data_IF_727512304925
#
_entry.id   IF_727512304925
#
_cell.length_a   1.000
_cell.length_b   1.000
_cell.length_c   1.000
_cell.angle_alpha   90.00
_cell.angle_beta   90.00
_cell.angle_gamma   90.00
#
_symmetry.space_group_name_H-M   'P 1'
#
loop_
_entity.id
_entity.type
_entity.pdbx_description
1 polymer ?
#
# COMPACT_ATOMS: atom_id res chain seq x y z
N UNK A 1 -2.12 -2.93 3.97
CA UNK A 1 -1.89 -2.40 2.47
C UNK A 1 -2.87 -3.57 2.10
N UNK A 2 -3.23 -4.42 2.18
CA UNK A 2 -4.38 -5.51 1.62
C UNK A 2 -5.61 -5.28 1.46
N UNK A 3 -6.11 -4.86 2.93
CA UNK A 3 -7.69 -4.79 3.42
C UNK A 3 -7.81 -3.46 3.21
N UNK A 4 -7.09 -1.93 2.52
CA UNK A 4 -7.44 -0.82 2.03
C UNK A 4 -7.97 -0.89 0.65
N UNK A 5 -6.61 -1.95 -0.47
CA UNK A 5 -6.89 -1.73 -1.78
C UNK A 5 -7.94 -2.42 -1.52
N UNK A 6 -8.25 -3.47 -1.07
CA UNK A 6 -9.82 -4.65 -1.16
C UNK A 6 -11.08 -3.99 -0.54
N UNK A 7 -10.57 -2.92 0.27
CA UNK A 7 -12.28 -2.27 0.57
C UNK A 7 -11.76 -1.19 -0.31
N UNK A 8 -11.19 -0.73 -0.87
CA UNK A 8 -11.14 -0.08 -2.17
C UNK A 8 -11.66 -0.61 -3.48
N UNK A 9 -12.12 -1.36 -3.39
CA UNK A 9 -12.93 -2.16 -4.72
C UNK A 9 -14.45 -1.70 -4.41
N UNK A 10 -14.89 -1.62 -3.20
CA UNK A 10 -16.32 -1.39 -2.69
C UNK A 10 -16.54 -0.14 -2.29
N UNK A 11 -15.54 0.93 -2.27
CA UNK A 11 -15.75 2.46 -2.27
C UNK A 11 -17.10 3.28 -2.31
N UNK A 12 -17.68 2.72 -3.78
CA UNK A 12 -18.77 3.18 -4.28
C UNK A 12 -20.19 2.77 -4.41
N UNK A 13 -19.77 1.00 -4.27
CA UNK A 13 -20.87 0.15 -4.00
C UNK A 13 -21.17 -0.33 -2.80
N UNK A 14 -20.98 -0.13 -1.43
CA UNK A 14 -20.98 -0.01 0.00
C UNK A 14 -21.89 0.87 0.28
N UNK A 15 -21.77 2.15 -0.23
CA UNK A 15 -22.14 3.65 0.04
C UNK A 15 -23.02 3.99 -1.09
N UNK A 16 -23.51 3.37 -1.74
CA UNK A 16 -23.97 3.92 -2.62
C UNK A 16 -25.25 5.17 -3.08
N UNK A 17 -26.26 4.59 -2.01
CA UNK A 17 -27.24 5.74 -2.14
C UNK A 17 -26.57 7.30 -1.25
N UNK A 18 -25.51 7.21 -0.48
CA UNK A 18 -24.42 8.33 0.11
C UNK A 18 -24.19 9.30 -0.93
N UNK A 19 -23.40 8.19 -1.66
CA UNK A 19 -22.28 8.63 -2.85
C UNK A 19 -23.30 9.66 -4.12
N UNK A 20 -24.33 9.00 -4.32
CA UNK A 20 -25.63 9.53 -5.08
C UNK A 20 -26.30 10.94 -4.34
N UNK A 21 -26.66 10.70 -2.96
CA UNK A 21 -27.20 11.56 -2.35
C UNK A 21 -26.66 13.40 -1.81
N UNK A 22 -25.43 12.89 -1.39
CA UNK A 22 -24.22 13.85 -1.63
C UNK A 22 -23.58 14.15 -2.34
N UNK A 23 -22.97 15.90 -2.41
CA UNK A 23 -22.26 16.84 -3.45
C UNK A 23 -20.77 16.67 -2.96
N UNK A 24 -20.05 15.91 -2.15
CA UNK A 24 -19.03 15.08 -2.02
C UNK A 24 -18.55 14.74 -3.12
N UNK A 25 -16.89 15.53 -3.65
CA UNK A 25 -16.45 14.60 -4.71
C UNK A 25 -16.02 13.23 -4.12
N UNK A 26 -16.00 12.15 -5.07
CA UNK A 26 -16.05 10.94 -5.19
C UNK A 26 -14.57 10.67 -4.42
N UNK A 27 -13.55 11.26 -4.88
CA UNK A 27 -12.05 10.88 -4.19
C UNK A 27 -12.10 10.84 -2.80
N UNK A 28 -13.21 11.27 -2.15
CA UNK A 28 -13.11 11.41 -0.76
C UNK A 28 -13.64 9.89 -0.26
N UNK A 29 -14.30 9.26 -0.90
CA UNK A 29 -14.33 7.70 -0.31
C UNK A 29 -13.38 7.28 -0.62
N UNK A 30 -12.90 6.99 -1.54
CA UNK A 30 -11.24 6.31 -1.64
C UNK A 30 -10.62 6.65 -0.38
N UNK A 31 -9.98 7.95 -0.31
CA UNK A 31 -9.74 8.65 0.89
C UNK A 31 -9.90 8.11 1.97
N UNK A 32 -10.73 8.32 2.18
CA UNK A 32 -11.66 7.79 3.46
C UNK A 32 -11.14 6.57 3.99
N UNK A 33 -11.17 5.26 3.18
CA UNK A 33 -10.73 3.38 3.57
C UNK A 33 -9.33 3.83 4.18
N UNK A 34 -8.59 4.65 3.09
CA UNK A 34 -7.16 4.91 3.36
C UNK A 34 -6.64 5.40 4.00
N UNK A 35 -7.00 6.19 4.86
CA UNK A 35 -7.16 6.75 6.08
C UNK A 35 -7.36 6.34 7.23
N UNK A 36 -8.85 5.46 7.15
CA UNK A 36 -9.28 4.53 8.35
C UNK A 36 -8.43 3.52 8.21
N UNK A 37 -8.05 2.81 7.56
CA UNK A 37 -6.73 1.81 7.31
C UNK A 37 -5.73 2.21 7.79
N UNK A 38 -4.98 3.51 7.40
CA UNK A 38 -3.80 4.00 8.00
C UNK A 38 -3.96 4.35 9.76
N UNK A 39 -5.13 4.90 10.11
CA UNK A 39 -4.93 4.95 11.39
C UNK A 39 -5.10 3.36 11.98
N UNK A 40 -5.98 2.62 11.49
CA UNK A 40 -5.95 1.50 12.24
C UNK A 40 -4.51 0.53 12.54
N UNK A 41 -3.70 1.13 11.02
CA UNK A 41 -2.08 0.55 11.18
C UNK A 41 -1.38 1.12 11.96
N UNK A 42 -1.23 2.31 12.30
CA UNK A 42 -0.42 3.46 13.29
C UNK A 42 -1.17 3.00 14.57
N UNK A 43 -2.15 2.81 14.82
CA UNK A 43 -2.50 2.27 16.17
C UNK A 43 -1.93 1.19 16.79
N UNK A 44 -1.61 0.22 15.66
CA UNK A 44 -0.95 -0.56 16.07
C UNK A 44 0.63 -1.25 16.18
N UNK A 45 1.18 0.41 15.64
CA UNK A 45 2.67 0.83 16.22
C UNK A 45 3.28 0.63 17.18
N UNK A 46 3.07 1.28 18.07
CA UNK A 46 3.05 0.70 19.95
C UNK A 46 3.47 -0.78 20.31
N UNK A 47 2.15 -1.38 19.65
CA UNK A 47 2.33 -2.82 20.09
C UNK A 47 3.27 -3.89 19.44
N UNK A 48 3.78 -3.44 18.31
CA UNK A 48 4.99 -3.69 17.04
C UNK A 48 6.18 -2.92 17.72
N UNK A 49 6.32 -2.36 18.20
CA UNK A 49 7.36 -1.22 19.02
C UNK A 49 7.88 -2.13 20.37
N UNK A 50 6.81 -2.09 21.09
CA UNK A 50 6.84 -3.01 22.40
C UNK A 50 7.21 -4.47 21.93
N UNK A 51 7.01 -5.46 20.91
CA UNK A 51 7.71 -6.54 21.21
C UNK A 51 8.92 -6.30 20.22
N UNK A 52 9.07 -5.76 19.35
CA UNK A 52 10.77 -5.44 18.63
C UNK A 52 11.84 -5.55 20.08
N UNK A 53 11.45 -3.93 20.84
CA UNK A 53 12.52 -3.81 22.31
C UNK A 53 12.58 -5.74 22.96
N UNK A 54 11.63 -5.94 23.08
CA UNK A 54 11.51 -7.30 24.05
C UNK A 54 12.15 -8.32 23.36
N UNK A 55 12.70 -8.51 21.93
CA UNK A 55 12.81 -8.83 21.26
C UNK A 55 14.95 -8.44 20.79
N UNK A 56 15.18 -7.20 21.31
CA UNK A 56 16.12 -6.74 21.48
C UNK A 56 16.78 -6.01 20.52
N UNK A 57 15.48 -5.32 19.72
CA UNK A 57 15.74 -4.67 18.46
C UNK A 57 16.00 -3.13 19.03
N UNK A 58 16.99 -2.35 19.16
CA UNK A 58 17.26 -1.04 19.25
C UNK A 58 16.54 -0.05 18.64
N UNK A 59 15.86 1.12 19.17
CA UNK A 59 15.22 2.55 19.35
C UNK A 59 16.54 3.36 18.58
N UNK A 60 16.79 3.05 17.40
CA UNK A 60 17.76 4.03 16.74
C UNK A 60 16.95 5.12 15.88
N UNK A 61 17.70 6.10 15.47
CA UNK A 61 16.84 7.15 14.10
C UNK A 61 16.83 6.10 13.42
N UNK A 62 16.81 5.47 12.65
CA UNK A 62 15.99 4.63 11.93
C UNK A 62 14.43 4.23 12.06
N UNK A 63 13.80 4.92 13.43
CA UNK A 63 12.52 4.90 12.95
C UNK A 63 12.03 6.25 12.13
N UNK A 64 12.76 7.23 11.63
CA UNK A 64 11.99 7.81 10.91
C UNK A 64 12.06 7.25 9.44
N UNK A 65 12.59 6.15 9.26
CA UNK A 65 12.28 5.49 7.65
C UNK A 65 11.09 4.56 7.78
N UNK A 66 10.15 4.73 9.28
CA UNK A 66 9.24 4.44 9.65
C UNK A 66 7.96 5.28 8.61
N UNK A 67 8.31 6.21 9.26
CA UNK A 67 7.66 7.62 8.64
C UNK A 67 7.27 7.61 7.11
N UNK A 68 8.84 7.37 6.40
CA UNK A 68 8.87 7.25 4.73
C UNK A 68 7.79 6.38 4.42
N UNK A 69 8.04 5.13 5.10
CA UNK A 69 7.01 4.04 4.53
C UNK A 69 5.76 3.87 4.69
N UNK A 70 5.73 4.61 5.90
CA UNK A 70 4.07 5.19 5.84
C UNK A 70 3.64 5.71 4.66
N UNK A 71 4.33 6.64 4.65
CA UNK A 71 3.71 7.98 3.40
C UNK A 71 3.73 7.09 2.21
N UNK A 72 5.33 6.38 1.82
CA UNK A 72 5.01 5.97 0.57
C UNK A 72 3.59 4.95 0.10
N UNK A 73 3.45 4.15 1.26
CA UNK A 73 2.41 2.86 1.56
C UNK A 73 1.09 3.54 1.05
N UNK A 74 1.06 4.72 1.79
CA UNK A 74 -0.54 5.70 1.63
C UNK A 74 -0.12 6.36 0.03
N UNK A 75 0.34 6.48 -0.37
CA UNK A 75 0.50 7.23 -2.13
C UNK A 75 0.45 5.96 -2.49
N UNK A 76 0.54 4.93 -2.53
CA UNK A 76 0.24 3.79 -3.44
C UNK A 76 -1.08 3.11 -2.87
N UNK A 77 -1.36 3.25 -1.84
CA UNK A 77 -2.37 2.47 -1.50
C UNK A 77 -3.56 3.43 -2.09
N UNK A 78 -4.02 5.39 -2.14
CA UNK A 78 -4.50 6.01 -3.01
C UNK A 78 -4.86 5.36 -4.09
N UNK A 79 -3.45 5.83 -4.83
CA UNK A 79 -3.33 5.58 -6.22
C UNK A 79 -3.87 4.41 -6.82
N UNK A 80 -3.69 3.10 -6.42
CA UNK A 80 -4.14 2.09 -7.12
C UNK A 80 -5.83 2.12 -6.81
N UNK A 81 -6.08 2.56 -5.07
CA UNK A 81 -8.07 2.86 -4.68
C UNK A 81 -8.41 3.63 -5.81
N UNK A 82 -7.91 4.85 -6.02
CA UNK A 82 -8.59 5.79 -7.32
C UNK A 82 -8.37 5.09 -8.84
N UNK A 83 -7.22 3.82 -9.21
CA UNK A 83 -7.76 3.13 -10.21
C UNK A 83 -8.73 2.33 -10.09
N UNK A 84 -9.02 1.26 -9.09
CA UNK A 84 -10.27 0.13 -9.01
C UNK A 84 -11.16 0.65 -8.75
N UNK A 85 -11.21 1.54 -7.57
CA UNK A 85 -12.64 1.85 -7.29
C UNK A 85 -13.75 2.50 -8.52
N UNK A 86 -13.15 2.93 -9.64
CA UNK A 86 -14.38 3.03 -10.57
C UNK A 86 -14.31 2.24 -11.50
N UNK A 87 -13.29 1.27 -11.52
CA UNK A 87 -13.48 0.27 -12.62
C UNK A 87 -14.30 -0.50 -12.02
N UNK A 88 -14.35 -0.75 -10.75
CA UNK A 88 -15.46 -2.23 -10.08
C UNK A 88 -16.59 -1.58 -10.39
N UNK A 89 -16.97 -0.04 -10.66
CA UNK A 89 -18.07 0.43 -10.60
C UNK A 89 -19.11 -0.49 -12.27
N UNK A 90 -18.13 -0.18 -13.15
CA UNK A 90 -18.18 -0.83 -14.59
C UNK A 90 -18.36 -3.08 -14.24
N UNK A 91 -16.85 -3.06 -13.86
CA UNK A 91 -16.90 -4.48 -14.63
C UNK A 91 -16.63 -5.16 -12.71
N UNK A 92 -17.57 -6.07 -12.19
CA UNK A 92 -17.77 -6.32 -10.79
C UNK A 92 -17.10 -7.43 -10.64
N UNK A 93 -16.61 -8.03 -11.86
CA UNK A 93 -15.69 -9.44 -11.45
C UNK A 93 -13.95 -9.09 -10.79
N UNK A 94 -14.05 -7.63 -11.60
CA UNK A 94 -12.94 -6.75 -11.09
C UNK A 94 -12.52 -7.07 -9.36
N UNK A 95 -13.46 -7.49 -8.53
CA UNK A 95 -13.02 -7.21 -6.96
C UNK A 95 -12.76 -8.55 -6.95
N UNK A 96 -13.30 -9.38 -7.28
CA UNK A 96 -12.47 -11.04 -7.33
C UNK A 96 -11.01 -10.94 -7.63
N UNK A 97 -10.60 -10.87 -9.16
CA UNK A 97 -9.10 -10.57 -9.49
C UNK A 97 -8.49 -9.92 -8.40
N UNK A 98 -9.37 -8.55 -8.14
CA UNK A 98 -7.64 -7.73 -7.02
C UNK A 98 -8.11 -8.92 -5.73
N UNK A 99 -8.40 -9.32 -5.20
CA UNK A 99 -8.29 -10.19 -4.17
C UNK A 99 -7.33 -11.24 -4.44
N UNK A 100 -7.60 -12.00 -5.48
CA UNK A 100 -6.33 -12.77 -6.05
C UNK A 100 -5.10 -12.41 -6.38
N UNK A 101 -5.17 -11.22 -6.84
CA UNK A 101 -3.78 -10.39 -7.02
C UNK A 101 -3.19 -9.99 -5.66
N UNK A 102 -4.19 -9.45 -4.78
CA UNK A 102 -3.39 -8.90 -3.53
C UNK A 102 -2.96 -10.16 -2.66
N UNK A 103 -3.78 -11.51 -2.74
CA UNK A 103 -3.23 -12.62 -2.10
C UNK A 103 -1.74 -12.84 -3.30
N UNK A 104 -1.33 -13.34 -4.10
CA UNK A 104 -0.24 -13.26 -4.81
C UNK A 104 0.79 -12.40 -4.52
N UNK A 105 0.24 -10.77 -4.02
CA UNK A 105 1.23 -10.20 -3.90
C UNK A 105 1.65 -10.41 -2.84
N UNK A 106 0.84 -11.03 -1.87
CA UNK A 106 1.48 -10.72 -0.46
C UNK A 106 2.38 -12.08 -0.38
N UNK A 107 1.96 -13.23 -0.71
CA UNK A 107 3.23 -14.41 -1.04
C UNK A 107 4.48 -13.92 -2.10
N UNK A 108 4.36 -13.13 -3.00
CA UNK A 108 5.69 -12.67 -3.88
C UNK A 108 6.41 -11.58 -2.87
N UNK A 109 5.73 -11.25 -2.20
CA UNK A 109 6.01 -9.96 -1.06
C UNK A 109 7.05 -10.51 -0.38
N UNK A 110 8.75 -10.08 0.26
CA UNK A 110 9.70 -10.45 0.85
C UNK A 110 9.12 -9.78 2.53
N UNK A 111 7.55 -10.53 2.73
CA UNK A 111 7.75 -10.58 4.29
C UNK A 111 7.96 -11.09 4.88
N UNK A 112 7.83 -12.84 4.71
CA UNK A 112 8.69 -13.41 5.87
C UNK A 112 10.41 -13.83 5.54
N UNK A 113 10.84 -13.51 4.13
CA UNK A 113 12.18 -13.71 3.80
C UNK A 113 12.84 -12.63 3.18
N UNK A 114 14.10 -12.37 3.40
CA UNK A 114 14.97 -11.76 2.74
C UNK A 114 15.53 -11.23 1.35
N UNK A 115 15.26 -10.31 0.60
CA UNK A 115 15.77 -10.02 -0.59
C UNK A 115 16.90 -11.02 -0.87
N UNK A 116 18.12 -10.57 0.40
CA UNK A 116 19.58 -11.82 0.36
C UNK A 116 19.23 -13.30 0.51
N UNK A 117 18.07 -13.63 1.08
CA UNK A 117 18.00 -15.23 1.22
C UNK A 117 17.33 -15.81 -0.29
N UNK A 118 17.32 -14.98 -1.36
CA UNK A 118 16.48 -15.52 -2.68
C UNK A 118 18.43 -15.98 -3.25
N UNK A 119 17.54 -16.78 -4.65
CA UNK A 119 18.38 -17.46 -5.26
C UNK A 119 18.90 -16.33 -6.63
N UNK A 120 20.23 -15.67 -7.29
CA UNK A 120 20.72 -15.64 -7.98
C UNK A 120 19.30 -14.91 -9.10
N UNK A 121 18.86 -13.55 -9.03
CA UNK A 121 18.19 -13.35 -10.61
C UNK A 121 16.85 -13.55 -9.89
N UNK A 122 16.22 -13.97 -8.83
CA UNK A 122 15.25 -13.60 -8.35
C UNK A 122 14.94 -12.61 -7.55
N UNK A 123 15.75 -12.08 -6.80
CA UNK A 123 15.93 -10.64 -5.88
C UNK A 123 15.63 -9.64 -7.03
N UNK A 124 16.56 -9.54 -8.13
CA UNK A 124 16.28 -8.89 -9.16
C UNK A 124 15.01 -8.34 -9.24
N UNK A 125 14.26 -9.36 -9.88
CA UNK A 125 12.32 -9.50 -10.39
C UNK A 125 11.63 -9.06 -8.97
N UNK A 126 12.10 -9.42 -7.78
CA UNK A 126 11.45 -8.98 -6.52
C UNK A 126 11.74 -7.51 -6.20
N UNK A 127 12.86 -7.18 -6.48
CA UNK A 127 12.81 -5.54 -6.13
C UNK A 127 12.10 -4.90 -6.74
N UNK A 128 11.50 -5.23 -8.13
CA UNK A 128 10.30 -4.84 -8.71
C UNK A 128 9.21 -4.36 -8.61
N UNK A 129 8.69 -5.20 -7.23
CA UNK A 129 7.70 -5.37 -6.57
C UNK A 129 8.02 -4.13 -5.56
N UNK A 130 6.74 -3.25 -5.83
CA UNK A 130 6.76 -2.05 -5.00
C UNK A 130 6.44 -2.04 -3.54
N UNK A 131 5.95 -3.03 -3.19
CA UNK A 131 5.67 -3.51 -1.44
C UNK A 131 7.27 -4.23 -0.88
N UNK A 132 8.30 -4.50 -2.00
CA UNK A 132 9.48 -4.79 -1.63
C UNK A 132 10.30 -3.56 -0.81
N UNK A 133 10.00 -2.56 -1.73
CA UNK A 133 11.26 -1.25 -0.94
C UNK A 133 10.54 -0.79 0.19
N UNK A 134 8.90 -0.71 0.19
CA UNK A 134 8.06 -0.10 1.33
C UNK A 134 8.40 -1.20 2.66
N UNK A 135 8.71 -2.57 1.92
CA UNK A 135 9.18 -3.46 3.36
C UNK A 135 10.48 -3.19 4.02
N UNK A 136 11.29 -3.07 3.18
CA UNK A 136 12.83 -2.78 3.38
C UNK A 136 12.97 -1.43 4.22
N UNK A 137 11.85 -0.14 4.06
CA UNK A 137 11.75 0.49 4.69
C UNK A 137 11.30 0.21 6.23
N UNK A 138 10.52 -0.44 6.48
CA UNK A 138 9.81 -1.06 7.69
C UNK A 138 10.44 -1.83 8.43
N UNK A 139 11.91 -2.63 7.89
CA UNK A 139 12.82 -3.21 8.37
C UNK A 139 13.59 -2.20 8.94
N UNK A 140 14.16 -1.35 8.12
CA UNK A 140 14.81 -0.21 8.25
C UNK A 140 14.96 0.53 9.53
N UNK A 141 13.55 0.30 9.87
CA UNK A 141 13.34 1.29 11.15
C UNK A 141 13.94 -0.04 12.58
N UNK A 142 13.91 -0.77 12.21
CA UNK A 142 14.49 -1.84 13.10
C UNK A 142 16.23 -2.52 13.22
N UNK A 143 16.43 -2.58 11.84
CA UNK A 143 17.60 -2.78 11.59
C UNK A 143 18.16 -2.36 10.22
N UNK A 144 18.76 -0.86 10.77
CA UNK A 144 19.37 0.56 9.79
C UNK A 144 20.20 -0.79 8.47
N UNK A 145 21.24 -1.13 8.88
CA UNK A 145 21.78 -2.02 8.19
C UNK A 145 21.73 -2.87 6.98
N UNK A 146 19.77 -2.73 7.09
CA UNK A 146 19.09 -3.65 5.94
C UNK A 146 18.85 -2.93 4.99
N UNK A 147 18.94 -1.43 4.80
CA UNK A 147 18.45 -0.62 3.39
C UNK A 147 18.64 -0.84 2.54
N UNK A 148 18.25 -1.75 1.65
CA UNK A 148 18.46 -1.40 0.06
C UNK A 148 18.03 -0.43 -0.51
N UNK A 149 18.97 0.58 -1.11
CA UNK A 149 18.40 1.90 -1.71
C UNK A 149 17.71 1.52 -3.08
N UNK A 150 18.31 0.40 -3.94
CA UNK A 150 17.51 0.04 -5.18
C UNK A 150 15.80 -0.15 -5.05
N UNK A 151 15.19 -0.64 -4.05
CA UNK A 151 13.70 -1.10 -4.33
C UNK A 151 12.96 -0.36 -3.25
N UNK A 152 13.84 0.28 -2.66
CA UNK A 152 12.84 1.83 -2.04
C UNK A 152 12.99 2.76 -3.24
N UNK A 153 13.89 3.44 -4.07
CA UNK A 153 13.28 4.15 -5.24
C UNK A 153 12.87 3.41 -6.09
N UNK A 154 12.57 2.19 -6.32
CA UNK A 154 11.31 1.74 -7.23
C UNK A 154 10.27 2.01 -6.41
N UNK A 155 10.03 1.52 -5.18
CA UNK A 155 8.97 1.57 -4.28
C UNK A 155 8.48 3.37 -4.74
N UNK A 156 9.49 3.77 -4.34
CA UNK A 156 8.65 5.66 -4.59
C UNK A 156 8.47 5.69 -5.79
N UNK A 157 8.75 5.19 -6.85
CA UNK A 157 8.81 5.90 -8.16
C UNK A 157 7.32 5.28 -8.80
N UNK A 158 7.36 3.88 -8.64
CA UNK A 158 5.83 3.27 -8.65
C UNK A 158 4.62 3.80 -7.69
N UNK A 159 4.86 4.50 -6.26
CA UNK A 159 3.87 5.02 -6.10
C UNK A 159 3.51 6.18 -6.50
N UNK A 160 3.96 7.06 -6.68
CA UNK A 160 4.07 8.36 -7.55
C UNK A 160 3.20 8.09 -8.65
N UNK A 161 4.02 7.20 -9.83
CA UNK A 161 3.12 6.31 -11.17
C UNK A 161 1.78 5.90 -10.61
N UNK A 162 1.40 5.42 -10.00
CA UNK A 162 0.09 4.65 -9.52
C UNK A 162 -0.80 5.60 -8.74
N UNK A 163 0.15 6.62 -8.37
CA UNK A 163 -0.89 7.92 -7.67
C UNK A 163 -1.16 8.79 -8.90
N UNK A 164 0.09 9.08 -10.09
CA UNK A 164 -0.44 10.08 -10.71
C UNK A 164 -1.52 9.58 -12.04
N UNK A 165 -1.65 7.70 -12.35
CA UNK A 165 -2.25 7.29 -13.19
C UNK A 165 -3.53 7.03 -12.44
N UNK A 166 -3.80 7.02 -10.91
CA UNK A 166 -4.90 6.71 -10.47
C UNK A 166 -5.56 8.05 -10.63
N UNK A 167 -5.22 9.58 -10.37
CA UNK A 167 -5.93 10.50 -10.50
C UNK A 167 -6.19 11.21 -12.06
N UNK A 168 -5.11 10.36 -13.16
CA UNK A 168 -5.82 10.66 -14.16
C UNK A 168 -7.06 9.65 -14.77
N UNK A 169 -6.87 8.33 -14.56
CA UNK A 169 -8.21 7.35 -14.96
C UNK A 169 -9.38 7.85 -14.14
N UNK A 170 -9.24 8.02 -12.79
CA UNK A 170 -10.49 8.83 -11.68
C UNK A 170 -10.88 9.70 -12.19
N UNK A 171 -10.32 10.71 -12.84
CA UNK A 171 -10.71 12.35 -13.40
C UNK A 171 -11.66 11.33 -14.87
N UNK A 172 -10.99 10.24 -15.52
CA UNK A 172 -11.40 10.12 -17.12
C UNK A 172 -12.88 9.64 -16.88
N UNK A 173 -13.05 8.90 -15.33
CA UNK A 173 -14.15 7.83 -15.76
C UNK A 173 -15.06 8.54 -14.70
N UNK A 174 -15.06 9.53 -14.19
CA UNK A 174 -15.71 10.05 -12.96
C UNK A 174 -16.34 11.18 -13.58
N UNK A 175 -16.01 11.77 -14.83
CA UNK A 175 -16.91 12.62 -15.84
C UNK A 175 -17.43 12.70 -16.54
N UNK A 176 -17.49 11.18 -16.68
CA UNK A 176 -18.49 10.30 -17.82
C UNK A 176 -19.84 9.60 -17.29
#
# INVERSE_FOLDING_TARGET
FNGAVGDATRAFIKDAKLVRSTRIPRTVWVNRIVLSKGIEFVAAIPVIAVFAVILGAELTLGVLWLAVAIVLQAVLTVGLGLIIAPLVVFFRDLERAVKLILRFLFYASPIIYGLSDLPAGLDTWMAFNPLAGIISLYRAAFFPDQVEALPVIIAAVMSLAALGLGILVFRRMVRA
#
